data_IF_724111180483
#
_entry.id   IF_724111180483
#
_cell.length_a   1.000
_cell.length_b   1.000
_cell.length_c   1.000
_cell.angle_alpha   90.00
_cell.angle_beta   90.00
_cell.angle_gamma   90.00
#
_symmetry.space_group_name_H-M   'P 1'
#
loop_
_entity.id
_entity.type
_entity.pdbx_description
1 polymer ?
#
# COMPACT_ATOMS: atom_id res chain seq x y z
N UNK A 1 15.13 1.51 -24.42
CA UNK A 1 13.56 0.83 -23.68
C UNK A 1 13.65 0.35 -22.47
N UNK A 2 13.12 0.23 -21.19
CA UNK A 2 13.32 -0.73 -20.10
C UNK A 2 12.45 -1.17 -19.82
N UNK A 3 12.48 -2.88 -19.70
CA UNK A 3 11.22 -3.81 -20.39
C UNK A 3 11.32 -4.39 -18.53
N UNK A 4 10.32 -3.79 -17.67
CA UNK A 4 9.93 -3.88 -16.50
C UNK A 4 9.95 -5.19 -15.88
N UNK A 5 10.62 -6.06 -15.21
CA UNK A 5 10.33 -7.59 -15.06
C UNK A 5 9.55 -7.70 -13.29
N UNK A 6 10.47 -7.59 -13.07
CA UNK A 6 10.19 -7.65 -11.43
C UNK A 6 11.07 -6.92 -10.11
N UNK A 7 10.78 -6.95 -8.74
CA UNK A 7 11.51 -6.65 -7.78
C UNK A 7 12.48 -7.03 -7.71
N UNK A 8 13.59 -6.77 -7.47
CA UNK A 8 14.72 -7.20 -7.06
C UNK A 8 15.03 -6.95 -5.38
N UNK A 9 14.65 -6.22 -4.31
CA UNK A 9 14.40 -6.04 -3.31
C UNK A 9 13.68 -5.12 -3.12
N UNK A 10 13.67 -5.12 -1.58
CA UNK A 10 12.67 -4.24 -0.80
C UNK A 10 12.81 -4.15 0.77
N UNK A 11 12.80 -2.86 1.78
CA UNK A 11 13.55 -2.88 2.50
C UNK A 11 12.11 -1.57 2.98
N UNK A 12 11.80 -1.93 3.89
CA UNK A 12 10.64 -1.30 5.12
C UNK A 12 11.19 -0.35 6.12
N UNK A 13 10.82 1.34 6.08
CA UNK A 13 10.92 1.77 7.45
C UNK A 13 10.07 2.28 7.99
N UNK A 14 10.63 2.78 8.94
CA UNK A 14 9.56 2.87 10.34
C UNK A 14 9.74 4.48 10.86
N UNK A 15 9.48 5.57 10.40
CA UNK A 15 9.91 7.08 10.78
C UNK A 15 11.46 6.99 10.98
N UNK A 16 12.10 7.00 9.47
CA UNK A 16 13.22 6.46 9.37
C UNK A 16 14.13 5.39 9.37
N UNK A 17 13.93 4.88 10.34
CA UNK A 17 14.51 2.88 11.02
C UNK A 17 14.23 2.16 10.46
N UNK A 18 15.11 1.11 9.96
CA UNK A 18 14.91 0.24 9.17
C UNK A 18 14.43 -0.87 10.21
N UNK A 19 13.12 -1.49 9.76
CA UNK A 19 12.63 -2.40 10.16
C UNK A 19 13.46 -4.03 9.98
N UNK A 20 14.06 -4.23 10.97
CA UNK A 20 14.95 -5.78 11.00
C UNK A 20 13.92 -7.14 11.15
N UNK A 21 14.00 -8.14 10.78
CA UNK A 21 13.26 -9.48 11.45
C UNK A 21 11.87 -9.70 10.72
N UNK A 22 11.72 -8.79 9.81
CA UNK A 22 10.35 -9.07 9.05
C UNK A 22 10.37 -10.13 8.24
N UNK A 23 9.28 -10.40 7.71
CA UNK A 23 8.99 -11.68 7.05
C UNK A 23 9.39 -11.32 5.11
N UNK A 24 9.42 -12.11 4.54
CA UNK A 24 9.43 -12.13 2.87
C UNK A 24 8.69 -11.12 2.38
N UNK A 25 7.36 -11.72 2.32
CA UNK A 25 6.08 -10.83 1.46
C UNK A 25 5.63 -9.98 2.64
N UNK A 26 4.97 -8.85 1.25
CA UNK A 26 4.26 -7.88 2.11
C UNK A 26 3.43 -7.31 0.82
N UNK A 27 2.01 -7.90 1.02
CA UNK A 27 0.57 -7.52 0.37
C UNK A 27 0.07 -6.29 0.63
N UNK A 28 0.45 -5.33 -0.98
CA UNK A 28 0.06 -4.08 -0.73
C UNK A 28 -1.85 -3.96 -1.10
N UNK A 29 -1.97 -2.82 -0.38
CA UNK A 29 -3.69 -3.32 -0.02
C UNK A 29 -4.16 -2.72 -1.57
N UNK A 30 -5.21 -2.96 -2.12
CA UNK A 30 -5.94 -2.72 -3.12
C UNK A 30 -6.47 -1.69 -3.25
N UNK A 31 -7.06 -1.08 -4.53
CA UNK A 31 -7.79 0.06 -4.38
C UNK A 31 -9.15 0.10 -5.19
N UNK A 32 -10.03 -0.32 -4.18
CA UNK A 32 -11.75 -0.86 -4.60
C UNK A 32 -12.71 0.20 -4.27
N UNK A 33 -13.58 0.69 -5.13
CA UNK A 33 -14.45 1.30 -4.93
C UNK A 33 -15.87 0.54 -4.63
N UNK A 34 -17.34 1.49 -4.09
CA UNK A 34 -17.87 0.74 -3.70
C UNK A 34 -18.99 1.44 -5.14
N UNK A 35 -19.38 0.44 -5.91
CA UNK A 35 -20.43 -0.24 -6.87
C UNK A 35 -21.93 0.25 -6.74
N UNK A 36 -22.67 0.52 -7.35
CA UNK A 36 -24.37 0.84 -7.62
C UNK A 36 -24.37 0.24 -8.96
N UNK A 37 -25.73 -0.72 -8.58
CA UNK A 37 -26.17 -0.91 -9.85
C UNK A 37 -27.27 -0.48 -10.50
N UNK A 38 -26.69 0.18 -12.01
CA UNK A 38 -27.63 0.80 -13.04
C UNK A 38 -28.49 0.11 -13.45
N UNK A 39 -29.95 0.01 -13.82
CA UNK A 39 -30.63 -0.63 -14.71
C UNK A 39 -31.93 -0.01 -14.86
N UNK A 40 -32.53 0.24 -16.11
CA UNK A 40 -33.79 1.30 -16.12
C UNK A 40 -34.06 1.08 -17.96
N UNK A 41 -35.44 2.07 -18.33
CA UNK A 41 -35.39 2.35 -19.68
C UNK A 41 -34.43 2.87 -20.27
N UNK A 42 -34.20 1.89 -21.77
CA UNK A 42 -32.39 2.83 -22.33
C UNK A 42 -31.29 2.17 -22.50
N UNK A 43 -31.86 1.13 -20.90
CA UNK A 43 -30.19 0.40 -21.15
C UNK A 43 -30.59 -0.39 -21.25
N UNK A 44 -29.18 -1.65 -22.10
CA UNK A 44 -29.86 -2.82 -22.10
C UNK A 44 -28.94 -3.94 -21.54
N UNK A 45 -29.55 -4.26 -19.87
CA UNK A 45 -29.28 -4.78 -18.75
C UNK A 45 -28.54 -4.10 -18.15
N UNK A 46 -27.91 -4.61 -17.31
CA UNK A 46 -27.60 -4.17 -15.83
C UNK A 46 -26.10 -3.65 -16.49
N UNK A 47 -25.73 -2.81 -15.16
CA UNK A 47 -24.22 -2.49 -15.08
C UNK A 47 -23.70 -1.99 -13.45
N UNK A 48 -22.61 -2.15 -13.20
CA UNK A 48 -22.12 -1.59 -11.69
C UNK A 48 -21.55 -0.38 -12.10
N UNK A 49 -22.53 1.17 -11.49
CA UNK A 49 -21.60 2.66 -11.76
C UNK A 49 -20.23 2.11 -10.23
N UNK A 50 -18.79 2.93 -10.31
CA UNK A 50 -18.44 2.80 -9.79
C UNK A 50 -18.25 4.40 -8.78
N UNK A 51 -18.58 4.61 -7.68
CA UNK A 51 -18.48 5.88 -7.23
C UNK A 51 -16.69 6.27 -7.04
N UNK A 52 -15.95 7.28 -7.63
CA UNK A 52 -14.89 7.37 -7.80
C UNK A 52 -14.31 8.12 -6.52
N UNK A 53 -13.59 8.16 -5.50
CA UNK A 53 -13.06 9.04 -4.57
C UNK A 53 -13.41 8.10 -3.25
N UNK A 54 -13.99 7.04 -3.21
CA UNK A 54 -14.55 6.59 -2.22
C UNK A 54 -13.49 5.04 -2.24
N UNK A 55 -12.99 4.39 -1.03
CA UNK A 55 -11.94 3.18 -1.36
C UNK A 55 -12.88 2.89 -0.01
N UNK A 56 -13.00 1.16 -0.37
CA UNK A 56 -13.36 0.18 0.54
C UNK A 56 -12.06 -0.11 1.74
N UNK A 57 -11.74 -0.36 2.53
CA UNK A 57 -10.90 -0.22 3.79
C UNK A 57 -9.97 -1.29 3.22
N UNK A 58 -9.07 -0.44 3.54
CA UNK A 58 -7.26 -1.01 2.94
C UNK A 58 -6.75 -1.14 3.55
N UNK A 59 -5.86 -2.32 4.03
CA UNK A 59 -4.95 -2.48 4.87
C UNK A 59 -3.85 -3.08 4.46
N UNK A 60 -2.65 -2.85 5.33
CA UNK A 60 -1.20 -3.32 4.98
C UNK A 60 -0.71 -4.14 6.43
N UNK A 61 -0.93 -5.56 5.91
CA UNK A 61 -0.05 -6.21 7.17
C UNK A 61 1.11 -6.58 6.82
N UNK A 62 2.26 -6.24 7.85
CA UNK A 62 3.42 -6.23 7.83
C UNK A 62 3.67 -7.69 8.94
N UNK A 63 4.26 -8.48 8.21
CA UNK A 63 4.78 -10.11 8.93
C UNK A 63 5.81 -9.30 9.38
N UNK A 64 6.46 -10.32 10.48
CA UNK A 64 7.48 -10.68 11.17
C UNK A 64 7.82 -12.44 11.22
N UNK A 65 8.84 -12.55 11.70
CA UNK A 65 9.05 -13.66 11.84
C UNK A 65 8.98 -14.06 13.38
N UNK A 66 9.02 -13.05 14.60
CA UNK A 66 9.32 -13.08 15.93
C UNK A 66 8.23 -12.08 16.33
N UNK A 67 8.04 -11.94 17.62
CA UNK A 67 7.62 -10.62 18.38
C UNK A 67 8.66 -9.94 18.80
N UNK A 68 9.18 -9.11 17.76
CA UNK A 68 10.24 -8.88 18.36
C UNK A 68 10.17 -6.76 19.10
N UNK A 69 11.19 -6.58 19.49
CA UNK A 69 10.62 -5.02 19.87
C UNK A 69 10.33 -4.02 18.85
N UNK A 70 10.65 -4.18 17.85
CA UNK A 70 10.23 -3.62 16.38
C UNK A 70 8.48 -3.67 15.94
N UNK A 71 8.72 -5.05 16.22
CA UNK A 71 7.34 -5.88 15.90
C UNK A 71 6.47 -4.70 16.74
N UNK A 72 6.63 -4.70 18.40
CA UNK A 72 5.99 -4.26 19.04
C UNK A 72 5.72 -2.77 19.57
N UNK A 73 6.54 -2.22 18.79
CA UNK A 73 6.96 -0.47 18.65
C UNK A 73 5.46 -0.31 17.95
N UNK A 74 5.25 -1.14 17.04
CA UNK A 74 3.90 -1.41 15.73
C UNK A 74 2.10 -1.65 16.29
N UNK A 75 2.57 -2.29 17.44
CA UNK A 75 1.28 -2.77 18.25
C UNK A 75 0.37 -2.03 19.13
N UNK A 76 1.14 -0.48 18.91
CA UNK A 76 0.27 0.94 19.31
C UNK A 76 -0.62 1.24 19.00
N UNK A 77 -1.83 1.02 19.30
CA UNK A 77 -2.82 1.39 18.73
C UNK A 77 -3.42 3.09 19.26
N UNK A 78 -2.94 3.76 19.29
CA UNK A 78 -2.99 4.95 20.22
C UNK A 78 -2.37 5.81 18.96
N UNK A 79 -1.85 5.57 18.37
CA UNK A 79 -0.63 6.72 17.52
C UNK A 79 -0.67 6.28 15.91
N UNK A 80 -0.58 6.97 15.40
CA UNK A 80 -0.28 6.80 14.04
C UNK A 80 0.96 6.36 13.28
N UNK A 81 1.10 4.98 12.93
CA UNK A 81 2.39 4.73 12.24
C UNK A 81 2.35 5.23 11.35
N UNK A 82 3.59 5.92 10.15
CA UNK A 82 4.01 6.33 8.97
C UNK A 82 5.72 5.19 8.83
N UNK A 83 5.28 4.38 8.00
CA UNK A 83 6.08 2.93 6.93
C UNK A 83 6.23 3.93 5.68
N UNK A 84 7.50 3.54 5.17
CA UNK A 84 8.15 4.02 3.84
C UNK A 84 8.77 2.26 4.16
N UNK A 85 8.32 2.57 2.71
CA UNK A 85 8.68 1.21 1.91
C UNK A 85 9.75 1.46 0.73
N UNK A 86 10.75 0.86 0.40
CA UNK A 86 11.86 1.30 -0.41
C UNK A 86 12.35 0.13 -1.27
N UNK A 87 12.42 0.13 -2.89
CA UNK A 87 12.81 -1.00 -3.53
C UNK A 87 13.18 -0.86 -4.34
N UNK A 88 13.76 -1.56 -5.45
CA UNK A 88 14.62 -1.70 -6.76
C UNK A 88 13.68 -2.65 -7.79
N UNK A 89 12.83 -2.38 -8.38
CA UNK A 89 12.44 -2.69 -10.08
C UNK A 89 13.28 -3.06 -10.97
N UNK A 90 13.42 -4.43 -10.95
CA UNK A 90 14.58 -4.62 -11.76
C UNK A 90 14.04 -4.54 -13.44
N UNK A 91 14.81 -3.85 -14.49
CA UNK A 91 14.39 -4.11 -15.70
C UNK A 91 15.42 -4.03 -16.79
N UNK A 92 14.66 -4.91 -18.19
CA UNK A 92 15.41 -5.51 -19.05
C UNK A 92 15.81 -3.97 -20.45
N UNK A 93 16.73 -3.53 -20.51
CA UNK A 93 17.03 -2.99 -21.73
C UNK A 93 16.71 -3.59 -22.92
N UNK A 94 16.96 -2.79 -24.12
CA UNK A 94 16.73 -3.65 -25.52
C UNK A 94 18.16 -4.37 -25.82
N UNK A 95 19.01 -4.39 -25.34
CA UNK A 95 20.77 -4.68 -25.69
C UNK A 95 20.75 -5.88 -24.62
N UNK A 96 19.91 -6.59 -23.42
CA UNK A 96 19.46 -6.99 -22.52
C UNK A 96 20.45 -7.01 -21.16
N UNK A 97 20.81 -5.94 -20.67
CA UNK A 97 21.33 -5.02 -20.28
C UNK A 97 20.71 -5.14 -18.68
N UNK A 98 21.02 -5.53 -17.40
CA UNK A 98 20.20 -5.36 -16.33
C UNK A 98 20.23 -3.89 -15.32
N UNK A 99 18.93 -3.14 -15.71
CA UNK A 99 18.60 -1.91 -15.13
C UNK A 99 17.92 -1.93 -13.75
N UNK A 100 17.90 -0.68 -12.87
CA UNK A 100 16.76 -0.86 -11.53
C UNK A 100 16.43 0.80 -11.72
N UNK A 101 15.42 0.25 -11.51
CA UNK A 101 14.45 1.62 -11.37
C UNK A 101 13.94 2.13 -9.94
N UNK A 102 14.00 2.90 -8.40
CA UNK A 102 13.41 3.19 -7.41
C UNK A 102 12.14 3.18 -7.54
N UNK A 103 11.42 2.33 -6.72
CA UNK A 103 10.23 2.51 -6.37
C UNK A 103 9.76 2.72 -4.13
N UNK A 104 9.17 3.54 -4.32
CA UNK A 104 8.93 3.92 -2.61
C UNK A 104 7.39 3.96 -2.68
N UNK A 105 7.00 3.61 -1.63
CA UNK A 105 5.56 3.33 -0.87
C UNK A 105 5.50 3.77 0.43
N UNK A 106 4.83 5.06 0.20
CA UNK A 106 4.66 5.73 2.02
C UNK A 106 3.29 5.17 2.67
N UNK A 107 2.73 4.57 3.21
CA UNK A 107 1.84 4.55 4.11
C UNK A 107 1.67 5.09 5.40
N UNK A 108 1.08 5.88 6.06
CA UNK A 108 0.52 6.05 7.30
C UNK A 108 -1.38 5.49 7.56
N UNK A 109 -0.98 5.30 9.16
CA UNK A 109 -2.32 4.25 9.55
C UNK A 109 -2.41 3.94 10.84
N UNK A 110 -3.27 3.80 11.54
CA UNK A 110 -3.45 2.98 12.65
C UNK A 110 -3.47 1.71 12.99
N UNK A 111 -3.17 1.43 13.89
CA UNK A 111 -3.10 -0.24 13.61
C UNK A 111 -4.27 -0.94 14.71
N UNK A 112 -4.79 -1.82 13.78
CA UNK A 112 -6.20 -2.26 13.65
C UNK A 112 -5.78 -3.37 14.18
N UNK A 113 -4.86 -4.71 14.34
CA UNK A 113 -4.75 -5.71 14.73
C UNK A 113 -3.86 -6.27 14.96
N UNK A 114 -3.11 -7.07 16.06
CA UNK A 114 -2.08 -7.31 16.22
C UNK A 114 -2.66 -8.71 16.86
N UNK A 115 -1.57 -9.98 15.47
CA UNK A 115 -1.63 -11.45 15.94
C UNK A 115 0.04 -11.69 16.42
N UNK A 116 0.29 -12.18 17.53
CA UNK A 116 1.41 -12.67 18.20
C UNK A 116 1.84 -13.80 17.26
N UNK A 117 1.08 -14.65 17.20
CA UNK A 117 1.46 -15.73 15.98
C UNK A 117 1.35 -16.79 17.42
N UNK A 118 2.29 -17.97 17.22
CA UNK A 118 2.56 -19.34 17.19
C UNK A 118 4.04 -19.62 17.82
N UNK A 119 3.78 -20.67 18.97
CA UNK A 119 5.17 -20.71 19.40
C UNK A 119 5.41 -22.36 19.24
N UNK A 120 6.56 -22.30 18.15
CA UNK A 120 6.73 -24.01 18.01
C UNK A 120 8.48 -23.72 17.61
N UNK A 121 9.24 -24.38 18.90
CA UNK A 121 10.39 -25.22 18.58
C UNK A 121 11.00 -25.01 17.02
N UNK A 122 12.31 -24.02 16.80
CA UNK A 122 12.81 -24.23 15.18
C UNK A 122 11.96 -23.57 14.70
N UNK A 123 10.46 -22.73 14.69
CA UNK A 123 10.15 -22.48 13.42
C UNK A 123 9.80 -20.78 13.99
N UNK A 124 9.80 -20.02 12.67
CA UNK A 124 9.17 -18.54 13.36
C UNK A 124 7.69 -18.72 14.28
N UNK A 125 7.32 -17.33 14.80
CA UNK A 125 6.18 -17.06 15.21
C UNK A 125 5.27 -16.74 13.94
N UNK A 126 5.53 -16.37 12.89
CA UNK A 126 4.31 -16.02 11.61
C UNK A 126 3.76 -14.70 12.69
N UNK A 127 4.37 -13.81 13.26
CA UNK A 127 3.82 -12.60 13.93
C UNK A 127 3.40 -11.52 12.83
N UNK A 128 2.01 -11.25 12.96
CA UNK A 128 1.44 -10.15 12.05
C UNK A 128 0.86 -9.20 12.58
N UNK A 129 1.35 -7.48 12.23
CA UNK A 129 -0.01 -6.61 12.34
C UNK A 129 -0.12 -5.75 11.53
N UNK A 130 -1.44 -5.67 11.23
CA UNK A 130 -2.14 -4.94 10.44
C UNK A 130 -2.70 -3.68 10.89
N UNK A 131 -2.26 -2.73 9.55
CA UNK A 131 -2.49 -1.19 10.06
C UNK A 131 -4.12 -1.09 9.38
N UNK A 132 -4.70 -0.24 9.37
CA UNK A 132 -5.97 0.46 8.98
C UNK A 132 -5.17 1.89 8.09
N UNK A 133 -5.05 1.94 7.15
CA UNK A 133 -4.85 2.87 5.93
C UNK A 133 -5.79 4.37 5.61
N UNK A 134 -4.96 4.84 6.11
CA UNK A 134 -5.64 6.35 6.01
C UNK A 134 -4.69 7.37 4.83
N UNK A 135 -3.47 7.07 4.24
CA UNK A 135 -2.50 7.42 3.49
C UNK A 135 -1.72 6.98 2.43
N UNK A 136 -1.66 6.65 1.69
CA UNK A 136 -1.02 5.95 0.58
C UNK A 136 -0.15 6.71 -0.37
N UNK A 137 0.65 6.68 -0.37
CA UNK A 137 1.48 7.09 -1.65
C UNK A 137 2.82 5.88 -2.13
N UNK A 138 2.22 6.00 -3.81
CA UNK A 138 3.21 5.12 -5.10
C UNK A 138 3.74 5.91 -5.63
N UNK A 139 5.25 5.97 -5.53
CA UNK A 139 6.38 6.66 -6.38
C UNK A 139 7.19 5.88 -6.98
N UNK A 140 7.34 5.92 -8.67
CA UNK A 140 8.43 4.89 -9.22
C UNK A 140 9.17 6.09 -9.61
N UNK A 141 10.46 5.86 -9.62
CA UNK A 141 11.52 6.92 -9.94
C UNK A 141 11.34 8.24 -10.12
N UNK A 142 11.44 8.69 -8.86
CA UNK A 142 10.87 10.18 -8.30
C UNK A 142 9.42 10.66 -8.71
N UNK A 143 8.64 10.27 -9.09
CA UNK A 143 7.08 10.01 -9.70
C UNK A 143 6.04 9.58 -9.11
N UNK A 144 5.62 10.70 -8.92
CA UNK A 144 4.37 9.79 -7.69
C UNK A 144 2.85 9.20 -8.52
N UNK A 145 2.38 8.04 -8.72
CA UNK A 145 1.34 7.68 -9.51
C UNK A 145 0.29 7.41 -9.21
N UNK A 146 0.31 7.13 -7.74
CA UNK A 146 -0.87 6.95 -7.05
C UNK A 146 -1.03 7.50 -5.32
N UNK A 147 -1.66 9.01 -5.29
CA UNK A 147 -1.24 9.37 -3.88
C UNK A 147 -2.64 9.27 -3.16
N UNK A 148 -2.86 8.90 -2.06
CA UNK A 148 -4.43 8.75 -1.62
C UNK A 148 -4.49 9.80 -0.20
N UNK A 149 -5.38 10.37 0.10
CA UNK A 149 -5.10 10.93 1.15
C UNK A 149 -6.69 10.77 1.96
N UNK A 150 -7.35 9.31 2.93
CA UNK A 150 -8.66 9.75 3.13
C UNK A 150 -9.22 10.75 3.57
N UNK A 151 -8.43 11.18 4.55
CA UNK A 151 -8.86 12.25 5.55
C UNK A 151 -9.17 13.52 4.89
N UNK A 152 -8.37 13.85 3.96
CA UNK A 152 -8.20 15.08 2.58
C UNK A 152 -8.94 14.86 1.74
N UNK A 153 -9.12 14.01 1.67
CA UNK A 153 -10.13 13.33 0.54
C UNK A 153 -9.79 14.00 -1.13
N UNK A 154 -8.19 13.74 -1.01
CA UNK A 154 -7.99 13.82 -1.90
C UNK A 154 -7.26 12.44 -2.93
N UNK A 155 -7.51 12.13 -4.22
CA UNK A 155 -6.92 11.12 -5.07
C UNK A 155 -6.49 11.35 -6.34
N UNK A 156 -5.11 11.55 -6.44
CA UNK A 156 -4.70 11.84 -7.46
C UNK A 156 -3.77 10.41 -7.70
N UNK A 157 -4.10 10.53 -9.13
CA UNK A 157 -3.50 9.12 -10.20
C UNK A 157 -2.32 10.51 -11.17
N UNK A 158 -1.07 9.70 -10.90
CA UNK A 158 -0.10 10.31 -12.23
C UNK A 158 0.33 11.95 -12.09
N UNK A 159 0.21 12.32 -10.75
CA UNK A 159 -0.16 13.80 -10.22
C UNK A 159 -0.97 14.39 -10.76
N UNK A 160 -2.22 13.81 -11.00
CA UNK A 160 -3.46 14.54 -11.37
C UNK A 160 -4.67 14.14 -10.42
N UNK A 161 -5.00 15.00 -9.58
CA UNK A 161 -6.07 14.95 -8.82
C UNK A 161 -7.57 14.61 -9.25
N UNK A 162 -8.02 13.19 -9.13
CA UNK A 162 -9.34 13.00 -10.04
C UNK A 162 -10.06 13.75 -8.99
N UNK A 163 -10.58 14.27 -8.23
CA UNK A 163 -11.71 14.71 -6.96
C UNK A 163 -11.54 16.46 -7.26
N UNK A 164 -10.60 16.74 -7.93
CA UNK A 164 -10.39 17.92 -7.74
C UNK A 164 -11.79 19.14 -8.27
N UNK A 165 -12.30 18.66 -9.65
CA UNK A 165 -13.66 18.91 -9.68
C UNK A 165 -14.99 18.92 -8.77
N UNK A 166 -15.08 18.19 -8.20
CA UNK A 166 -15.75 17.56 -7.11
C UNK A 166 -15.71 18.33 -6.06
N UNK A 167 -14.53 18.71 -5.59
CA UNK A 167 -14.50 19.17 -4.11
C UNK A 167 -14.75 20.85 -4.77
N UNK A 168 -14.35 21.06 -6.20
CA UNK A 168 -14.60 22.53 -6.18
C UNK A 168 -16.24 22.96 -6.17
N UNK A 169 -17.18 21.79 -6.51
CA UNK A 169 -18.16 22.19 -5.73
C UNK A 169 -18.71 22.26 -4.73
N UNK A 170 -18.20 21.78 -3.89
CA UNK A 170 -18.20 21.54 -1.86
C UNK A 170 -17.34 22.61 -1.49
#
# INVERSE_FOLDING_TARGET
>A
MNIPTKIAKYEVYKDGTKLIGRGEEMALPSFETPTNTVSGAGILGEYEDPTPGYFNEQELAVPFRVMSKEAASLANMLKAHHLEIRGGIQGNTDDGDIEFTPIRVVVRGLTKKCEPGKLKAANSMETSITLSIRYILIEVDGEPLIELNKIRGKYAVGGVDQLAALEAMC
#
